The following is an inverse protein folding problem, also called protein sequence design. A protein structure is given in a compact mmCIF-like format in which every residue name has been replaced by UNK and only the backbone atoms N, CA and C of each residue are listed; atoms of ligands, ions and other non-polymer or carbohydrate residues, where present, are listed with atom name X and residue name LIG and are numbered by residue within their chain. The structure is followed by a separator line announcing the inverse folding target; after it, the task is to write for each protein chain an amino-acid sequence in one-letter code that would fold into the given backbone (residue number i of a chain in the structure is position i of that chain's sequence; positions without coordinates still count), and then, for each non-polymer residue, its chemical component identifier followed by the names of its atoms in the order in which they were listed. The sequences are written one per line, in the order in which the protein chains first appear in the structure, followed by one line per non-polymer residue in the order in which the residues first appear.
data_IF_027603451817
#
_entry.id   IF_027603451817
#
_cell.length_a   1.000
_cell.length_b   1.000
_cell.length_c   1.000
_cell.angle_alpha   90.00
_cell.angle_beta   90.00
_cell.angle_gamma   90.00
#
_symmetry.space_group_name_H-M   'P 1'
#
loop_
_entity.id
_entity.type
_entity.pdbx_description
1 polymer ?
#
# COMPACT_ATOMS: atom_id res chain seq x y z
N UNK A 1 -1.09 11.81 -11.90
CA UNK A 1 -0.99 13.42 -12.21
C UNK A 1 -2.77 14.14 -11.13
N UNK A 2 -2.54 15.44 -10.29
CA UNK A 2 -3.17 16.19 -10.07
C UNK A 2 -4.12 16.87 -10.91
N UNK A 3 -5.49 17.26 -10.92
CA UNK A 3 -6.34 18.07 -11.91
C UNK A 3 -6.41 19.23 -10.73
N UNK A 4 -5.55 20.01 -11.53
CA UNK A 4 -5.40 21.85 -11.54
C UNK A 4 -6.65 22.14 -10.80
N UNK A 5 -7.27 22.52 -9.49
CA UNK A 5 -8.17 23.97 -9.80
C UNK A 5 -10.21 23.03 -9.65
N UNK A 6 -9.74 22.16 -9.40
CA UNK A 6 -11.12 20.96 -9.58
C UNK A 6 -11.06 20.51 -8.18
N UNK A 7 -10.33 21.29 -7.21
CA UNK A 7 -10.94 20.63 -5.61
C UNK A 7 -11.61 21.98 -5.29
N UNK A 8 -12.00 22.08 -3.46
CA UNK A 8 -12.62 22.93 -3.23
C UNK A 8 -12.01 24.39 -3.07
N UNK A 9 -12.80 25.42 -3.38
CA UNK A 9 -12.74 27.03 -2.84
C UNK A 9 -12.12 27.03 -1.59
N UNK A 10 -11.01 28.22 -1.76
CA UNK A 10 -10.28 28.36 -0.55
C UNK A 10 -11.38 29.15 0.08
N UNK A 11 -10.95 29.10 1.76
CA UNK A 11 -11.65 30.08 2.30
C UNK A 11 -11.01 31.32 2.35
N UNK A 12 -10.35 31.68 2.07
CA UNK A 12 -8.88 32.61 2.17
C UNK A 12 -9.77 33.66 1.06
N UNK A 13 -9.97 32.96 -0.08
CA UNK A 13 -9.99 33.50 -1.13
C UNK A 13 -10.91 32.55 -2.38
N UNK A 14 -12.03 32.94 -2.54
CA UNK A 14 -12.89 32.38 -3.43
C UNK A 14 -12.95 32.24 -5.20
N UNK A 15 -11.67 32.58 -5.49
CA UNK A 15 -11.55 32.47 -7.06
C UNK A 15 -9.93 31.87 -6.84
N UNK A 16 -9.23 31.28 -5.12
CA UNK A 16 -8.55 30.47 -5.51
C UNK A 16 -9.06 28.84 -5.62
N UNK A 17 -8.74 27.70 -5.96
CA UNK A 17 -9.64 26.18 -6.26
C UNK A 17 -8.25 25.47 -5.97
N UNK A 18 -8.48 24.70 -5.11
CA UNK A 18 -7.90 23.40 -4.66
C UNK A 18 -7.27 22.23 -5.62
N UNK A 19 -6.56 21.42 -5.89
CA UNK A 19 -6.40 20.63 -6.73
C UNK A 19 -7.02 18.98 -6.41
N UNK A 20 -7.81 18.20 -7.74
CA UNK A 20 -8.12 17.10 -7.07
C UNK A 20 -6.98 15.68 -7.72
N UNK A 21 -7.30 15.25 -6.00
CA UNK A 21 -6.43 13.78 -6.32
C UNK A 21 -6.90 12.89 -6.85
N UNK A 22 -7.10 11.85 -7.50
CA UNK A 22 -7.77 10.37 -7.70
C UNK A 22 -6.66 9.66 -7.66
N UNK A 23 -7.24 9.02 -6.54
CA UNK A 23 -6.59 7.52 -6.41
C UNK A 23 -7.08 6.12 -7.23
N UNK A 24 -6.68 5.80 -7.98
CA UNK A 24 -6.78 4.62 -8.82
C UNK A 24 -6.66 3.13 -7.99
N UNK A 25 -7.80 2.28 -7.65
CA UNK A 25 -7.81 1.53 -7.38
C UNK A 25 -7.99 0.25 -9.06
N UNK A 26 -6.99 -0.64 -9.07
CA UNK A 26 -7.64 -1.46 -10.03
C UNK A 26 -7.95 -2.58 -9.58
N UNK A 27 -9.17 -3.53 -9.97
CA UNK A 27 -9.93 -4.82 -9.38
C UNK A 27 -9.56 -5.18 -10.74
N UNK A 28 -9.09 -6.92 -10.28
CA UNK A 28 -8.37 -7.69 -11.21
C UNK A 28 -9.77 -8.55 -11.42
N UNK A 29 -10.02 -9.11 -12.30
CA UNK A 29 -10.80 -10.23 -12.53
C UNK A 29 -10.57 -11.21 -11.69
N UNK A 30 -11.61 -12.14 -11.12
CA UNK A 30 -11.49 -13.43 -10.05
C UNK A 30 -10.77 -14.30 -10.47
N UNK A 31 -10.88 -14.80 -11.81
CA UNK A 31 -10.65 -15.51 -12.94
C UNK A 31 -10.68 -15.15 -14.06
N UNK A 32 -9.90 -16.23 -15.54
CA UNK A 32 -9.35 -15.34 -16.52
C UNK A 32 -10.00 -16.93 -17.33
N UNK A 33 -10.92 -17.27 -18.37
CA UNK A 33 -11.10 -18.68 -19.30
C UNK A 33 -9.38 -18.33 -20.10
N UNK A 34 -9.27 -19.60 -20.71
CA UNK A 34 -8.21 -20.16 -21.78
C UNK A 34 -8.42 -19.05 -22.91
N UNK A 35 -9.89 -18.98 -23.66
CA UNK A 35 -10.12 -18.09 -24.80
C UNK A 35 -9.19 -16.52 -24.33
N UNK A 36 -9.90 -16.01 -23.36
CA UNK A 36 -9.94 -15.04 -22.84
C UNK A 36 -8.14 -14.59 -22.46
N UNK A 37 -7.75 -15.50 -21.86
CA UNK A 37 -5.95 -15.81 -21.71
C UNK A 37 -5.46 -15.63 -22.54
N UNK A 38 -5.47 -16.25 -23.72
CA UNK A 38 -5.10 -16.26 -25.06
C UNK A 38 -5.47 -15.11 -25.82
N UNK A 39 -5.99 -14.33 -25.68
CA UNK A 39 -5.80 -13.10 -26.17
C UNK A 39 -5.19 -11.91 -25.47
N UNK A 40 -5.26 -11.79 -24.34
CA UNK A 40 -3.96 -11.41 -23.53
C UNK A 40 -2.96 -11.41 -23.83
N UNK A 41 -2.21 -12.76 -24.15
CA UNK A 41 -1.05 -12.87 -24.44
C UNK A 41 -0.91 -12.07 -26.55
N UNK A 42 -2.13 -12.03 -26.82
CA UNK A 42 -1.93 -11.27 -28.15
C UNK A 42 -1.58 -9.80 -28.36
N UNK A 43 -2.56 -9.31 -27.10
CA UNK A 43 -2.33 -7.79 -26.67
C UNK A 43 -1.62 -6.97 -25.69
N UNK A 44 -1.25 -8.04 -24.34
CA UNK A 44 -0.36 -7.49 -23.90
C UNK A 44 1.32 -7.74 -24.41
N UNK A 45 2.26 -6.59 -23.88
CA UNK A 45 3.51 -6.65 -24.27
C UNK A 45 4.22 -7.84 -23.61
N UNK A 46 4.65 -8.46 -24.55
CA UNK A 46 5.61 -9.99 -24.44
C UNK A 46 6.12 -10.13 -23.29
N UNK A 47 6.04 -10.56 -22.22
CA UNK A 47 6.66 -10.62 -21.26
C UNK A 47 8.06 -11.56 -21.72
N UNK A 48 9.35 -10.69 -21.08
CA UNK A 48 10.50 -10.96 -21.94
C UNK A 48 10.93 -11.92 -21.71
N UNK A 49 11.57 -12.91 -23.11
CA UNK A 49 11.54 -14.19 -22.38
C UNK A 49 12.45 -15.00 -21.79
N UNK A 50 13.11 -14.14 -21.57
CA UNK A 50 14.40 -14.25 -20.89
C UNK A 50 14.68 -15.34 -19.27
N UNK A 51 13.34 -15.10 -18.87
CA UNK A 51 13.27 -15.43 -17.08
C UNK A 51 12.98 -16.92 -17.05
N UNK A 52 12.04 -17.47 -18.22
CA UNK A 52 11.73 -19.23 -18.73
C UNK A 52 12.74 -19.94 -19.13
N UNK A 53 13.52 -18.75 -19.70
CA UNK A 53 14.87 -20.05 -21.01
C UNK A 53 15.73 -20.03 -20.36
N UNK A 54 15.90 -19.16 -19.65
CA UNK A 54 17.96 -18.75 -18.94
C UNK A 54 17.68 -20.11 -17.60
N UNK A 55 16.41 -20.28 -16.71
CA UNK A 55 16.09 -21.19 -16.42
C UNK A 55 16.57 -22.91 -16.50
N UNK A 56 15.86 -23.03 -17.46
CA UNK A 56 16.36 -24.00 -18.10
C UNK A 56 17.59 -24.53 -18.83
N UNK A 57 17.89 -23.59 -19.14
CA UNK A 57 19.50 -23.27 -20.05
C UNK A 57 20.83 -24.13 -18.83
N UNK A 58 20.14 -23.56 -17.69
CA UNK A 58 21.40 -23.34 -16.42
C UNK A 58 21.97 -25.33 -15.96
N UNK A 59 20.76 -26.18 -16.30
CA UNK A 59 21.01 -27.40 -15.80
C UNK A 59 21.14 -28.00 -14.80
N UNK A 60 20.43 -26.15 -13.82
CA UNK A 60 20.23 -26.74 -12.22
C UNK A 60 18.49 -27.53 -12.29
N UNK A 61 18.73 -28.50 -11.12
CA UNK A 61 17.51 -29.53 -10.55
C UNK A 61 16.54 -28.40 -10.51
N UNK A 62 15.17 -28.48 -11.01
CA UNK A 62 14.06 -27.44 -11.24
C UNK A 62 12.61 -27.75 -10.34
N UNK A 63 12.92 -27.19 -9.41
CA UNK A 63 11.95 -27.88 -8.31
C UNK A 63 10.16 -26.92 -8.55
N UNK A 64 9.17 -27.60 -8.70
CA UNK A 64 8.02 -27.37 -9.56
C UNK A 64 7.49 -27.17 -7.72
N UNK A 65 6.76 -25.89 -8.02
CA UNK A 65 5.63 -26.12 -7.12
C UNK A 65 4.78 -25.33 -7.12
N UNK A 66 3.37 -26.05 -6.72
CA UNK A 66 1.62 -25.46 -6.90
C UNK A 66 1.67 -24.36 -6.31
N UNK A 67 1.22 -23.07 -7.03
CA UNK A 67 0.45 -22.15 -6.33
C UNK A 67 -0.74 -22.56 -5.35
N UNK A 68 -1.09 -21.87 -4.09
CA UNK A 68 -1.96 -22.48 -3.08
C UNK A 68 -2.35 -20.95 -2.64
N UNK A 69 -3.72 -20.60 -2.75
CA UNK A 69 -4.12 -19.54 -1.83
C UNK A 69 -3.81 -19.63 -0.62
N UNK A 70 -3.91 -18.03 -0.56
CA UNK A 70 -3.10 -17.64 0.89
C UNK A 70 -4.19 -17.35 1.99
N UNK A 71 -4.33 -18.15 2.97
CA UNK A 71 -5.16 -17.79 4.05
C UNK A 71 -5.41 -16.29 5.00
N UNK A 72 -5.64 -15.24 4.76
CA UNK A 72 -5.38 -14.16 5.43
C UNK A 72 -5.00 -14.60 6.79
N UNK A 73 -5.48 -15.28 7.50
CA UNK A 73 -5.18 -15.33 9.06
C UNK A 73 -3.99 -16.23 9.01
N UNK A 74 -3.51 -17.35 8.31
CA UNK A 74 -2.56 -17.45 8.48
C UNK A 74 -1.33 -16.72 8.22
N UNK A 75 -1.62 -15.75 6.64
CA UNK A 75 -0.63 -14.85 6.60
C UNK A 75 -0.41 -13.97 7.23
N UNK A 76 -1.09 -13.35 7.77
CA UNK A 76 -1.30 -12.42 9.22
C UNK A 76 0.13 -12.96 10.24
N UNK A 77 -0.34 -13.88 11.04
CA UNK A 77 0.32 -14.82 11.66
C UNK A 77 1.85 -14.55 11.07
N UNK A 78 2.56 -15.23 10.15
CA UNK A 78 3.24 -15.63 9.26
C UNK A 78 3.93 -14.20 8.96
N UNK A 79 3.50 -13.42 8.39
CA UNK A 79 4.00 -11.85 8.15
C UNK A 79 4.32 -11.15 9.28
N UNK A 80 3.42 -10.82 10.68
CA UNK A 80 3.89 -10.51 12.13
C UNK A 80 5.06 -11.22 12.39
N UNK A 81 5.71 -11.72 12.13
CA UNK A 81 7.46 -12.50 12.57
C UNK A 81 8.13 -11.41 11.22
N UNK A 82 7.75 -11.91 10.15
CA UNK A 82 8.97 -11.82 9.23
C UNK A 82 9.07 -10.15 8.31
N UNK A 83 8.26 -9.62 8.42
CA UNK A 83 7.98 -7.61 9.00
C UNK A 83 8.03 -7.78 9.98
N UNK A 84 9.03 -7.94 10.91
CA UNK A 84 9.26 -7.04 12.69
C UNK A 84 8.42 -5.86 13.16
N UNK A 85 7.16 -6.54 13.75
CA UNK A 85 5.84 -5.81 14.04
C UNK A 85 6.53 -4.13 14.36
N UNK A 86 6.46 -3.46 12.81
CA UNK A 86 5.89 -2.10 13.57
C UNK A 86 4.79 -1.55 14.28
N UNK A 87 5.03 -2.56 15.43
CA UNK A 87 4.31 -1.65 16.42
C UNK A 87 4.76 0.20 16.24
N UNK A 88 3.55 0.65 16.02
CA UNK A 88 3.94 2.19 15.96
C UNK A 88 3.50 2.90 17.43
N UNK A 89 4.74 2.78 17.82
CA UNK A 89 5.37 3.24 19.10
C UNK A 89 6.04 4.60 19.04
N UNK A 90 5.11 5.28 18.43
CA UNK A 90 5.53 6.69 18.18
C UNK A 90 4.11 7.51 17.75
N UNK A 91 3.63 8.69 18.96
CA UNK A 91 4.47 9.56 19.72
C UNK A 91 3.25 9.61 20.49
N UNK A 92 2.83 9.03 21.67
CA UNK A 92 2.54 9.84 22.87
C UNK A 92 2.71 11.17 23.32
N UNK A 93 2.42 12.50 22.18
CA UNK A 93 3.07 13.63 22.64
C UNK A 93 1.64 14.61 22.58
N UNK A 94 0.45 14.04 22.97
CA UNK A 94 -0.32 14.44 23.93
C UNK A 94 -1.25 13.90 24.68
N UNK A 95 -0.85 13.24 25.80
CA UNK A 95 -1.08 12.64 27.14
C UNK A 95 -1.75 13.92 27.47
N UNK A 96 -2.76 14.23 27.11
CA UNK A 96 -3.66 15.16 28.50
C UNK A 96 -3.39 14.78 29.92
N UNK A 97 -2.55 15.38 30.60
CA UNK A 97 -2.62 15.14 32.39
C UNK A 97 -4.01 14.14 32.99
N UNK A 98 -3.27 13.04 33.84
CA UNK A 98 -4.57 12.54 34.57
C UNK A 98 -5.44 13.81 35.25
N UNK A 99 -6.22 13.88 35.23
CA UNK A 99 -7.58 14.85 36.03
C UNK A 99 -7.12 14.39 37.67
N UNK A 100 -6.36 15.97 38.50
CA UNK A 100 -5.62 15.34 39.43
C UNK A 100 -4.37 15.48 40.10
N UNK A 101 -3.38 15.97 38.76
CA UNK A 101 -2.21 16.63 39.10
C UNK A 101 -1.97 17.88 39.33
N UNK A 102 -1.53 18.51 40.83
CA UNK A 102 -1.07 19.56 40.71
C UNK A 102 -0.36 20.47 39.84
N UNK A 103 -0.95 21.43 38.94
CA UNK A 103 -0.55 22.28 38.51
C UNK A 103 1.02 22.74 38.68
N UNK A 104 1.51 22.87 37.68
CA UNK A 104 2.89 23.67 37.75
C UNK A 104 2.91 25.26 38.35
N UNK A 105 3.86 26.06 39.36
CA UNK A 105 3.56 27.03 39.66
C UNK A 105 3.84 27.98 38.54
N UNK A 106 2.87 29.32 38.62
CA UNK A 106 3.12 30.37 37.86
C UNK A 106 4.13 30.67 37.81
N UNK A 107 5.48 30.71 36.83
CA UNK A 107 5.91 31.61 36.39
C UNK A 107 6.12 32.80 36.26
N UNK A 108 5.92 34.10 36.90
CA UNK A 108 6.16 35.16 36.83
C UNK A 108 5.65 36.07 37.77
N UNK A 109 5.73 36.72 38.89
CA UNK A 109 5.63 38.03 38.72
C UNK A 109 6.66 38.56 40.44
N UNK A 110 7.52 39.71 39.63
CA UNK A 110 8.38 40.76 40.07
C UNK A 110 9.89 40.17 40.79
#
# INVERSE_FOLDING_TARGET
RAIRGAGMHSLEDPNLRGNLFVLLRVLLPTGVDEDSAQLLREVLPSVAPGALEELSATGEELEEFELCDLDPMESQRLHHVATGGIHTTSDDRDEAPPAGAPGPPPCGQM
#
